data_IF_476441432366
#
_entry.id   IF_476441432366
#
_cell.length_a   1.000
_cell.length_b   1.000
_cell.length_c   1.000
_cell.angle_alpha   90.00
_cell.angle_beta   90.00
_cell.angle_gamma   90.00
#
_symmetry.space_group_name_H-M   'P 1'
#
loop_
_entity.id
_entity.type
_entity.pdbx_description
1 polymer ?
#
# COMPACT_ATOMS: atom_id res chain seq x y z
N UNK A 1 14.08 20.52 21.65
CA UNK A 1 13.84 20.29 20.43
C UNK A 1 12.58 19.72 20.53
N UNK A 2 11.90 19.99 19.46
CA UNK A 2 10.69 19.59 19.01
C UNK A 2 9.93 18.66 18.74
N UNK A 3 9.59 17.65 19.54
CA UNK A 3 9.15 16.04 19.11
C UNK A 3 7.93 16.10 17.97
N UNK A 4 8.76 15.42 16.94
CA UNK A 4 7.29 15.66 15.83
C UNK A 4 6.60 13.45 15.95
N UNK A 5 5.58 13.90 16.03
CA UNK A 5 4.94 11.94 16.08
C UNK A 5 4.95 11.93 14.47
N UNK A 6 5.20 10.29 14.64
CA UNK A 6 4.87 9.83 13.24
C UNK A 6 4.19 8.94 13.08
N UNK A 7 3.28 8.32 12.22
CA UNK A 7 2.31 7.35 12.14
C UNK A 7 3.18 5.50 11.59
N UNK A 8 3.66 4.69 12.42
CA UNK A 8 3.47 3.82 11.60
C UNK A 8 2.64 2.79 10.66
N UNK A 9 2.64 2.27 10.12
CA UNK A 9 1.90 1.21 9.54
C UNK A 9 2.30 -0.48 9.22
N UNK A 10 1.50 -0.90 9.44
CA UNK A 10 1.61 -2.39 8.98
C UNK A 10 0.81 -3.12 7.75
N UNK A 11 0.96 -3.56 6.71
CA UNK A 11 0.93 -3.78 5.88
C UNK A 11 1.31 -5.43 5.05
N UNK A 12 0.83 -5.96 4.79
CA UNK A 12 1.00 -7.42 4.00
C UNK A 12 1.73 -6.83 2.90
N UNK A 13 2.94 -7.75 2.38
CA UNK A 13 3.53 -7.41 1.04
C UNK A 13 3.89 -8.77 0.50
N UNK A 14 3.14 -9.27 -0.70
CA UNK A 14 3.00 -10.48 -1.01
C UNK A 14 3.67 -10.49 -2.86
N UNK A 15 4.70 -10.97 -2.97
CA UNK A 15 5.36 -11.34 -4.22
C UNK A 15 4.53 -12.40 -5.15
N UNK A 16 4.48 -12.09 -6.41
CA UNK A 16 3.73 -13.34 -7.05
C UNK A 16 4.78 -13.26 -8.82
N UNK A 17 4.75 -14.23 -9.27
CA UNK A 17 4.83 -14.41 -11.01
C UNK A 17 3.72 -15.15 -11.18
N UNK A 18 3.23 -15.31 -13.05
CA UNK A 18 2.22 -15.96 -13.20
C UNK A 18 3.23 -17.21 -14.00
N UNK A 19 2.21 -18.29 -14.11
CA UNK A 19 2.63 -19.45 -14.89
C UNK A 19 1.63 -19.11 -16.09
N UNK A 20 1.66 -19.65 -17.51
CA UNK A 20 1.82 -19.94 -18.60
C UNK A 20 0.29 -20.15 -18.74
N UNK A 21 -0.27 -20.52 -18.18
CA UNK A 21 -2.17 -20.37 -17.39
C UNK A 21 -2.43 -19.08 -16.76
N UNK A 22 -1.44 -18.14 -16.19
CA UNK A 22 -2.36 -16.92 -15.95
C UNK A 22 -2.76 -17.28 -14.31
N UNK A 23 -2.01 -18.03 -13.91
CA UNK A 23 -2.01 -18.66 -12.55
C UNK A 23 -0.96 -18.35 -11.44
N UNK A 24 -1.73 -17.21 -10.37
CA UNK A 24 -0.54 -16.38 -9.35
C UNK A 24 0.13 -17.53 -8.57
N UNK A 25 1.93 -17.68 -8.97
CA UNK A 25 2.93 -18.64 -8.04
C UNK A 25 2.94 -17.26 -6.79
N UNK A 26 2.97 -17.58 -6.05
CA UNK A 26 3.79 -17.15 -4.39
C UNK A 26 5.06 -17.44 -4.73
N UNK A 27 5.99 -16.24 -4.65
CA UNK A 27 7.36 -16.48 -4.92
C UNK A 27 8.07 -16.88 -3.07
N UNK A 28 9.29 -18.27 -3.29
CA UNK A 28 9.39 -18.68 -1.92
C UNK A 28 9.79 -17.73 -1.16
N UNK A 29 10.54 -17.54 0.09
CA UNK A 29 11.48 -17.00 0.70
C UNK A 29 12.96 -16.44 0.04
N UNK A 30 13.54 -17.67 -0.28
CA UNK A 30 14.87 -17.13 -1.43
C UNK A 30 14.63 -16.46 -2.26
N UNK A 31 13.23 -16.70 -3.31
CA UNK A 31 12.80 -15.82 -4.75
C UNK A 31 12.73 -14.46 -3.81
N UNK A 32 12.13 -14.17 -2.91
CA UNK A 32 12.07 -12.66 -1.98
C UNK A 32 12.98 -12.46 -1.46
N UNK A 33 13.88 -12.90 -1.20
CA UNK A 33 15.28 -12.31 -0.74
C UNK A 33 16.33 -12.13 -1.99
N UNK A 34 16.54 -12.81 -2.86
CA UNK A 34 17.29 -12.30 -4.21
C UNK A 34 16.32 -11.12 -5.20
N UNK A 35 15.55 -10.86 -4.72
CA UNK A 35 14.66 -9.77 -5.04
C UNK A 35 15.24 -8.45 -5.14
N UNK A 36 15.38 -8.29 -3.20
CA UNK A 36 15.79 -7.54 -2.73
C UNK A 36 17.67 -7.42 -2.23
N UNK A 37 18.03 -8.23 -2.72
CA UNK A 37 19.67 -8.65 -3.04
C UNK A 37 20.07 -7.98 -4.57
N UNK A 38 19.17 -7.85 -5.57
CA UNK A 38 19.46 -7.66 -6.55
C UNK A 38 19.20 -6.16 -6.60
N UNK A 39 17.86 -5.75 -6.13
CA UNK A 39 17.72 -4.06 -5.69
C UNK A 39 18.70 -3.31 -5.14
N UNK A 40 19.36 -3.95 -3.96
CA UNK A 40 20.33 -3.51 -3.07
C UNK A 40 21.68 -3.28 -4.54
N UNK A 41 21.69 -4.22 -5.07
CA UNK A 41 23.28 -4.03 -5.81
C UNK A 41 22.76 -3.20 -7.10
N UNK A 42 21.64 -2.75 -7.23
CA UNK A 42 21.76 -1.59 -8.43
C UNK A 42 22.13 -0.17 -8.38
N UNK A 43 22.97 0.38 -9.27
CA UNK A 43 23.54 1.59 -8.96
C UNK A 43 22.56 2.73 -9.15
N UNK A 44 22.80 3.89 -8.55
CA UNK A 44 21.72 5.06 -8.10
C UNK A 44 21.52 6.19 -9.43
N UNK A 45 22.07 5.45 -10.72
CA UNK A 45 22.21 5.97 -12.11
C UNK A 45 21.30 5.84 -13.04
N UNK A 46 20.57 6.49 -13.31
CA UNK A 46 19.84 6.54 -14.58
C UNK A 46 20.80 5.95 -15.80
N UNK A 47 21.50 5.92 -16.07
CA UNK A 47 22.14 5.96 -17.25
C UNK A 47 22.60 4.37 -17.46
N UNK A 48 22.60 4.04 -16.25
CA UNK A 48 22.72 2.16 -15.74
C UNK A 48 21.81 1.82 -15.23
N UNK A 49 20.95 2.38 -14.69
CA UNK A 49 19.68 1.45 -13.87
C UNK A 49 18.29 2.89 -14.52
N UNK A 50 17.85 2.52 -15.59
CA UNK A 50 16.84 3.29 -16.19
C UNK A 50 15.41 3.13 -14.92
N UNK A 51 15.18 2.42 -14.16
CA UNK A 51 14.49 2.34 -12.92
C UNK A 51 15.13 2.82 -12.03
N UNK A 52 16.02 3.69 -11.55
CA UNK A 52 16.65 4.07 -10.39
C UNK A 52 15.43 5.20 -9.63
N UNK A 53 15.11 6.28 -10.86
CA UNK A 53 13.62 6.81 -10.48
C UNK A 53 12.66 6.81 -11.54
N UNK A 54 11.60 6.82 -11.17
CA UNK A 54 10.82 7.05 -11.19
C UNK A 54 9.71 8.29 -11.65
N UNK A 55 10.04 9.22 -12.83
CA UNK A 55 9.54 10.69 -12.86
C UNK A 55 8.64 10.53 -12.84
N UNK A 56 7.56 11.86 -12.22
CA UNK A 56 6.61 12.83 -12.56
C UNK A 56 6.86 13.71 -12.11
N UNK A 57 6.55 14.21 -13.95
CA UNK A 57 7.28 15.60 -14.47
C UNK A 57 8.88 16.19 -14.08
N UNK A 58 8.48 17.06 -13.48
CA UNK A 58 10.26 17.39 -12.66
C UNK A 58 10.19 16.73 -11.28
N UNK A 59 9.48 16.02 -10.33
CA UNK A 59 9.54 15.09 -9.55
C UNK A 59 10.01 13.56 -9.49
N UNK A 60 10.03 13.57 -8.90
CA UNK A 60 11.38 12.16 -8.79
C UNK A 60 10.68 11.14 -7.86
N UNK A 61 10.57 9.55 -7.83
CA UNK A 61 10.41 8.53 -6.89
C UNK A 61 11.19 7.61 -6.51
N UNK A 62 11.94 7.48 -5.79
CA UNK A 62 12.89 6.72 -5.59
C UNK A 62 12.69 5.81 -4.37
N UNK A 63 13.32 4.45 -4.89
CA UNK A 63 13.51 3.36 -3.67
C UNK A 63 15.34 3.10 -3.10
N UNK A 64 15.67 3.13 -2.18
CA UNK A 64 16.89 2.87 -1.51
C UNK A 64 16.86 1.75 -0.45
N UNK A 65 17.46 0.80 -0.85
CA UNK A 65 17.59 -0.51 0.19
C UNK A 65 18.88 -0.13 1.09
N UNK A 66 19.09 -0.35 2.07
CA UNK A 66 19.93 -0.12 2.94
C UNK A 66 20.53 -1.84 2.88
N UNK A 67 22.55 -1.89 3.17
CA UNK A 67 23.39 -2.77 2.79
C UNK A 67 23.07 -3.84 4.19
N UNK A 68 22.70 -3.20 5.24
CA UNK A 68 23.05 -4.21 6.29
C UNK A 68 22.15 -4.82 7.01
N UNK A 69 21.18 -5.08 6.29
CA UNK A 69 19.63 -5.73 6.49
C UNK A 69 19.50 -7.09 5.98
N UNK A 70 20.08 -7.66 4.67
CA UNK A 70 19.99 -8.78 4.02
C UNK A 70 20.00 -10.41 4.53
N UNK A 71 20.71 -10.17 5.65
CA UNK A 71 21.22 -11.32 6.17
C UNK A 71 20.09 -11.72 7.15
N UNK A 72 18.80 -11.43 7.95
CA UNK A 72 18.20 -11.44 8.99
C UNK A 72 17.01 -11.45 8.80
N UNK A 73 16.46 -11.92 7.18
CA UNK A 73 15.40 -12.14 6.63
C UNK A 73 14.40 -10.89 6.93
N UNK A 74 15.03 -9.78 6.96
CA UNK A 74 14.59 -8.24 7.32
C UNK A 74 15.38 -7.42 6.44
N UNK A 75 14.21 -6.67 5.14
CA UNK A 75 14.57 -5.79 4.44
C UNK A 75 14.61 -3.97 4.96
N UNK A 76 15.28 -3.66 5.56
CA UNK A 76 15.43 -1.99 5.16
C UNK A 76 14.90 -1.19 4.28
N UNK A 77 15.02 -0.10 4.23
CA UNK A 77 14.78 0.85 3.26
C UNK A 77 14.16 1.87 3.14
N UNK A 78 14.54 2.80 2.11
CA UNK A 78 14.02 4.03 2.20
C UNK A 78 13.14 4.48 0.97
N UNK A 79 11.75 4.89 1.02
CA UNK A 79 11.07 5.11 -0.05
C UNK A 79 10.68 6.70 0.22
N UNK A 80 10.76 7.48 -1.06
CA UNK A 80 11.28 8.81 -0.80
C UNK A 80 10.76 9.50 -2.46
N UNK A 81 9.96 10.85 -2.11
CA UNK A 81 9.69 11.82 -3.19
C UNK A 81 10.68 12.53 -3.08
N UNK A 82 11.37 13.30 -4.49
CA UNK A 82 12.20 14.12 -5.34
C UNK A 82 11.79 15.23 -5.13
N UNK A 83 11.32 16.37 -4.75
CA UNK A 83 10.16 17.34 -5.31
C UNK A 83 11.05 18.62 -5.59
N UNK A 84 10.87 19.05 -6.95
CA UNK A 84 11.47 20.58 -7.39
C UNK A 84 10.28 21.33 -6.76
N UNK A 85 9.13 21.49 -6.76
CA UNK A 85 7.65 22.01 -6.66
C UNK A 85 8.45 23.01 -4.96
N UNK A 86 8.67 22.05 -4.07
CA UNK A 86 9.16 22.69 -3.11
C UNK A 86 10.45 23.17 -2.56
N UNK A 87 11.00 23.81 -4.01
CA UNK A 87 12.41 24.42 -3.29
C UNK A 87 12.21 26.04 -4.01
N UNK A 88 13.08 26.59 -3.05
CA UNK A 88 13.01 28.45 -3.47
C UNK A 88 13.05 28.73 -4.37
N UNK A 89 12.47 30.06 -4.89
CA UNK A 89 12.75 30.78 -5.70
C UNK A 89 14.23 31.39 -5.99
N UNK A 90 14.97 31.45 -6.80
CA UNK A 90 16.13 32.34 -6.90
C UNK A 90 15.89 33.53 -7.55
N UNK A 91 16.24 34.89 -6.44
CA UNK A 91 16.14 36.12 -6.81
C UNK A 91 17.59 36.20 -7.65
N UNK A 92 17.07 37.24 -8.49
CA UNK A 92 18.29 38.05 -9.47
C UNK A 92 17.84 38.98 -10.14
N UNK A 93 18.54 40.24 -9.46
CA UNK A 93 17.84 41.29 -9.95
C UNK A 93 16.77 42.21 -9.88
N UNK A 94 15.56 41.70 -8.93
CA UNK A 94 14.61 41.58 -8.37
C UNK A 94 13.35 40.84 -9.70
N UNK A 95 14.01 39.96 -10.29
CA UNK A 95 13.39 38.61 -10.76
C UNK A 95 13.59 37.40 -10.13
N UNK A 96 12.20 36.88 -9.73
CA UNK A 96 11.98 35.57 -9.23
C UNK A 96 12.14 34.53 -10.13
N UNK A 97 12.58 32.99 -9.90
CA UNK A 97 13.02 32.12 -10.88
C UNK A 97 12.98 31.03 -10.24
N UNK A 98 12.91 29.62 -10.81
CA UNK A 98 13.13 28.26 -10.21
C UNK A 98 14.70 28.45 -10.21
N UNK A 99 15.16 27.42 -9.17
CA UNK A 99 16.25 26.92 -9.31
C UNK A 99 16.40 25.89 -10.09
N UNK A 100 18.27 26.34 -11.35
CA UNK A 100 18.47 25.53 -12.20
C UNK A 100 18.66 23.88 -11.55
N UNK A 101 18.31 22.72 -11.07
CA UNK A 101 18.55 21.91 -10.66
C UNK A 101 18.32 20.50 -11.79
N UNK A 102 18.78 20.11 -11.78
CA UNK A 102 19.01 18.69 -12.51
C UNK A 102 17.54 17.83 -12.10
N UNK A 103 17.00 17.37 -13.41
CA UNK A 103 15.83 16.50 -13.30
C UNK A 103 16.34 14.75 -12.64
N UNK A 104 15.36 14.63 -11.31
CA UNK A 104 15.49 14.05 -10.42
C UNK A 104 16.74 14.71 -9.02
N UNK A 105 17.00 15.60 -9.14
CA UNK A 105 17.06 16.25 -7.99
C UNK A 105 16.81 17.06 -7.25
N UNK A 106 16.53 17.65 -5.72
CA UNK A 106 15.68 18.38 -5.30
C UNK A 106 15.22 18.01 -3.89
N UNK A 107 14.63 18.21 -3.18
CA UNK A 107 14.61 18.04 -1.65
C UNK A 107 14.01 16.62 -1.89
N UNK A 108 14.72 15.99 -1.23
CA UNK A 108 14.70 14.12 -0.47
C UNK A 108 13.45 14.08 0.86
N UNK A 109 12.34 13.54 0.24
CA UNK A 109 11.16 13.40 1.56
C UNK A 109 11.16 11.88 1.65
N UNK A 110 11.83 11.11 2.32
CA UNK A 110 12.23 9.83 2.88
C UNK A 110 10.95 9.84 3.54
N UNK A 111 9.90 8.02 3.58
CA UNK A 111 9.46 7.34 4.30
C UNK A 111 10.61 6.49 4.99
N UNK A 112 10.90 5.74 5.72
CA UNK A 112 11.49 4.49 6.10
C UNK A 112 10.56 3.32 6.38
N UNK A 113 11.28 2.15 5.80
CA UNK A 113 10.33 0.55 5.61
C UNK A 113 11.23 -0.47 6.37
N UNK A 114 10.66 -1.13 7.04
CA UNK A 114 10.81 -2.71 7.00
C UNK A 114 10.28 -3.50 6.68
N UNK A 115 10.23 -4.91 5.98
CA UNK A 115 9.90 -5.55 5.69
C UNK A 115 10.41 -7.20 6.24
N UNK A 116 9.80 -7.58 6.64
CA UNK A 116 9.78 -9.08 7.38
C UNK A 116 9.77 -10.22 6.52
N UNK A 117 10.78 -10.78 6.13
CA UNK A 117 10.19 -11.95 4.70
C UNK A 117 9.48 -13.11 4.77
N UNK A 118 10.01 -13.55 6.14
CA UNK A 118 9.20 -14.38 6.67
C UNK A 118 8.31 -14.56 6.81
N UNK A 119 7.21 -13.40 7.34
CA UNK A 119 5.93 -13.00 7.61
C UNK A 119 5.04 -12.62 6.71
N UNK A 120 5.72 -12.16 5.60
CA UNK A 120 5.08 -10.96 4.71
C UNK A 120 4.60 -9.98 5.49
N UNK A 121 5.17 -8.99 5.75
CA UNK A 121 4.97 -8.01 6.68
C UNK A 121 5.73 -6.93 6.96
N UNK A 122 5.18 -5.69 5.71
CA UNK A 122 5.88 -4.83 5.15
C UNK A 122 5.26 -3.52 6.85
N UNK A 123 6.09 -2.87 7.02
CA UNK A 123 6.07 -1.66 8.49
C UNK A 123 6.92 -0.32 7.68
N UNK A 124 5.73 0.28 7.39
CA UNK A 124 6.04 1.35 6.68
C UNK A 124 5.66 3.26 7.66
N UNK A 125 6.79 3.55 7.88
CA UNK A 125 6.64 5.28 8.11
C UNK A 125 5.71 6.41 7.44
N UNK A 126 4.73 7.02 7.86
CA UNK A 126 3.66 7.30 7.34
C UNK A 126 4.48 8.95 7.42
N UNK A 127 4.56 9.55 6.02
CA UNK A 127 5.20 10.88 6.03
C UNK A 127 4.24 11.62 5.18
N UNK A 128 4.14 12.91 5.17
CA UNK A 128 2.78 13.47 4.35
C UNK A 128 3.37 13.86 3.33
N UNK A 129 4.37 14.17 3.11
CA UNK A 129 5.66 14.35 1.70
C UNK A 129 5.94 13.22 0.93
N UNK A 130 6.17 12.13 1.65
CA UNK A 130 6.40 10.32 1.14
C UNK A 130 5.49 10.09 -0.20
N UNK A 131 6.20 9.22 -0.76
CA UNK A 131 5.15 8.69 -1.61
C UNK A 131 4.22 7.76 -1.29
N UNK A 132 2.98 7.41 -2.39
CA UNK A 132 2.49 6.22 -1.74
C UNK A 132 2.27 4.63 -1.90
N UNK A 133 2.21 4.24 -0.64
CA UNK A 133 2.86 2.62 -0.45
C UNK A 133 2.68 1.87 -2.08
N UNK A 134 1.41 2.42 -2.97
CA UNK A 134 1.03 1.36 -3.97
C UNK A 134 2.44 1.45 -5.17
N UNK A 135 2.87 3.02 -4.74
CA UNK A 135 3.84 3.33 -5.69
C UNK A 135 5.24 2.14 -5.55
N UNK A 136 5.44 1.98 -4.31
CA UNK A 136 6.61 0.98 -3.53
C UNK A 136 6.58 -0.18 -4.72
N UNK A 137 5.37 -0.63 -4.28
CA UNK A 137 5.24 -1.78 -5.19
C UNK A 137 5.35 -2.15 -6.51
N UNK A 138 4.82 -1.04 -7.15
CA UNK A 138 5.23 -1.23 -8.66
C UNK A 138 6.75 -0.88 -9.35
N UNK A 139 7.54 -0.40 -8.23
CA UNK A 139 9.65 0.19 -8.39
C UNK A 139 9.64 -1.18 -7.92
N UNK A 140 9.54 -1.68 -6.62
CA UNK A 140 10.15 -3.19 -6.83
C UNK A 140 10.04 -3.73 -7.96
N UNK A 141 8.51 -4.42 -8.19
CA UNK A 141 8.64 -4.74 -9.95
C UNK A 141 9.47 -4.51 -11.10
N UNK A 142 9.39 -2.79 -11.31
CA UNK A 142 10.39 -2.15 -12.18
C UNK A 142 12.14 -2.61 -12.05
N UNK A 143 12.16 -2.15 -10.46
CA UNK A 143 13.87 -2.88 -10.55
C UNK A 143 14.02 -4.31 -10.25
N UNK A 144 13.45 -5.02 -10.03
CA UNK A 144 13.62 -6.72 -10.47
C UNK A 144 13.72 -6.89 -11.31
N UNK A 145 12.69 -6.44 -12.01
CA UNK A 145 12.37 -6.75 -13.73
C UNK A 145 13.44 -6.51 -14.66
N UNK A 146 14.67 -5.73 -14.22
CA UNK A 146 15.99 -5.27 -14.41
C UNK A 146 17.10 -6.85 -14.89
N UNK A 147 16.88 -7.59 -13.87
CA UNK A 147 17.64 -8.91 -14.39
C UNK A 147 17.21 -9.86 -14.73
N UNK A 148 17.43 -10.40 -15.99
CA UNK A 148 16.54 -11.11 -16.48
C UNK A 148 16.83 -12.65 -15.67
N UNK A 149 16.97 -13.07 -14.56
CA UNK A 149 16.83 -14.42 -13.51
C UNK A 149 15.72 -14.10 -12.81
N UNK A 150 15.29 -13.20 -12.48
CA UNK A 150 14.48 -12.71 -11.36
C UNK A 150 13.09 -12.89 -12.15
N UNK A 151 12.02 -14.27 -12.09
CA UNK A 151 10.77 -13.57 -12.64
C UNK A 151 9.98 -12.93 -11.46
N UNK A 152 9.56 -11.70 -11.56
CA UNK A 152 8.67 -11.52 -10.52
C UNK A 152 7.60 -10.42 -11.51
N UNK A 153 6.41 -11.15 -11.43
CA UNK A 153 5.27 -10.11 -12.18
C UNK A 153 4.40 -9.04 -11.37
N UNK A 154 4.12 -9.32 -10.34
CA UNK A 154 3.62 -8.18 -9.46
C UNK A 154 3.91 -8.64 -7.65
N UNK A 155 3.97 -7.38 -7.57
CA UNK A 155 3.95 -7.12 -5.97
C UNK A 155 2.76 -6.31 -5.51
N UNK A 156 2.07 -7.02 -4.11
CA UNK A 156 1.18 -6.20 -3.47
C UNK A 156 1.62 -6.30 -2.45
N UNK A 157 0.81 -4.86 -2.28
CA UNK A 157 0.87 -4.01 -0.81
C UNK A 157 -0.42 -3.55 -0.46
N UNK A 158 -0.76 -4.57 0.94
CA UNK A 158 -1.93 -4.81 1.32
C UNK A 158 -2.25 -4.34 2.88
N UNK A 159 -3.07 -3.42 3.35
CA UNK A 159 -2.91 -2.86 4.68
C UNK A 159 -3.43 -3.84 5.63
N UNK A 160 -3.08 -3.76 6.65
CA UNK A 160 -3.65 -4.71 7.41
C UNK A 160 -4.71 -4.04 8.32
N UNK A 161 -6.23 -4.78 8.72
CA UNK A 161 -6.91 -4.01 9.34
C UNK A 161 -6.92 -4.16 10.76
N UNK A 162 -6.90 -3.33 11.60
CA UNK A 162 -6.92 -3.24 13.11
C UNK A 162 -8.26 -3.84 13.72
N UNK A 163 -7.53 -4.94 15.21
CA UNK A 163 -8.87 -5.11 15.70
C UNK A 163 -10.30 -4.28 16.07
N UNK A 164 -9.60 -3.34 16.50
CA UNK A 164 -10.69 -2.52 17.19
C UNK A 164 -11.17 -1.68 16.40
N UNK A 165 -10.94 -0.86 14.84
CA UNK A 165 -11.78 -0.71 13.70
C UNK A 165 -12.31 -1.66 12.88
N UNK A 166 -11.85 -3.03 13.05
CA UNK A 166 -12.30 -4.08 12.90
C UNK A 166 -13.62 -4.06 14.24
N UNK A 167 -14.10 -4.26 15.47
CA UNK A 167 -15.17 -3.84 16.07
C UNK A 167 -16.11 -2.81 15.92
N UNK A 168 -15.15 -1.39 15.42
CA UNK A 168 -15.83 -0.23 15.45
C UNK A 168 -16.76 -0.47 14.76
N UNK A 169 -16.41 -0.62 13.22
CA UNK A 169 -17.35 -1.17 11.64
C UNK A 169 -18.34 -1.79 12.50
N UNK A 170 -18.33 -2.85 13.01
CA UNK A 170 -19.41 -3.80 13.51
C UNK A 170 -20.70 -2.69 14.66
N UNK A 171 -19.75 -1.52 15.33
CA UNK A 171 -21.16 -0.87 16.42
C UNK A 171 -21.58 0.21 15.61
N UNK A 172 -21.17 1.14 14.96
CA UNK A 172 -21.76 2.21 13.94
C UNK A 172 -22.29 2.34 12.78
N UNK A 173 -22.91 1.26 12.38
CA UNK A 173 -24.37 1.24 11.69
C UNK A 173 -24.29 0.07 10.33
N UNK A 174 -24.96 -0.50 9.98
CA UNK A 174 -25.00 -1.80 8.70
C UNK A 174 -24.18 -0.54 7.09
N UNK A 175 -23.23 -1.21 6.58
CA UNK A 175 -22.75 -0.88 5.73
C UNK A 175 -23.57 -1.04 4.34
N UNK A 176 -24.55 0.22 3.60
CA UNK A 176 -25.96 0.04 2.78
C UNK A 176 -24.99 -0.03 1.38
N UNK A 177 -24.04 0.39 1.14
CA UNK A 177 -23.27 0.16 -0.11
C UNK A 177 -22.04 -0.12 -0.08
N UNK A 178 -21.30 -1.29 -0.56
CA UNK A 178 -20.08 -1.21 -1.12
C UNK A 178 -19.64 -1.50 -2.26
N UNK A 179 -18.56 -0.55 -2.95
CA UNK A 179 -17.66 -0.54 -4.46
C UNK A 179 -16.55 -1.29 -3.68
N UNK A 180 -16.44 -2.75 -5.06
CA UNK A 180 -14.97 -2.96 -4.89
C UNK A 180 -14.18 -2.79 -6.19
N UNK A 181 -13.36 -2.61 -6.47
CA UNK A 181 -12.19 -2.36 -7.37
C UNK A 181 -11.52 -3.88 -7.29
N UNK A 182 -11.28 -4.79 -8.48
CA UNK A 182 -10.71 -5.97 -8.55
C UNK A 182 -9.99 -5.83 -10.00
N UNK A 183 -8.77 -6.47 -9.69
CA UNK A 183 -7.78 -6.96 -10.45
C UNK A 183 -8.45 -8.10 -11.76
N UNK A 184 -8.20 -7.92 -13.01
CA UNK A 184 -8.58 -8.56 -14.01
C UNK A 184 -8.16 -10.04 -14.03
N UNK A 185 -8.94 -11.38 -13.91
CA UNK A 185 -8.39 -12.17 -14.24
C UNK A 185 -8.57 -13.26 -12.60
N UNK A 186 -8.60 -11.98 -11.48
CA UNK A 186 -9.25 -12.89 -10.39
C UNK A 186 -10.59 -12.58 -9.54
N UNK A 187 -11.47 -12.36 -11.26
CA UNK A 187 -13.01 -12.34 -10.75
C UNK A 187 -13.30 -12.94 -10.31
N UNK A 188 -13.40 -14.66 -11.19
CA UNK A 188 -14.26 -15.97 -10.44
C UNK A 188 -13.75 -15.74 -9.00
N UNK A 189 -12.27 -15.85 -8.80
CA UNK A 189 -12.07 -16.26 -7.42
C UNK A 189 -12.40 -15.68 -6.40
N UNK A 190 -12.30 -13.77 -6.21
CA UNK A 190 -13.01 -13.13 -5.54
C UNK A 190 -14.35 -12.97 -5.67
N UNK A 191 -15.35 -13.62 -6.62
CA UNK A 191 -16.64 -13.90 -6.60
C UNK A 191 -17.21 -14.96 -6.21
N UNK A 192 -16.40 -16.08 -5.88
CA UNK A 192 -16.80 -17.50 -5.46
C UNK A 192 -16.86 -16.51 -4.07
N UNK A 193 -16.07 -16.30 -3.60
CA UNK A 193 -15.94 -15.86 -1.36
C UNK A 193 -17.22 -14.63 -1.54
N UNK A 194 -17.48 -14.18 -2.28
CA UNK A 194 -18.93 -13.43 -2.21
C UNK A 194 -19.75 -13.67 -2.91
N UNK A 195 -21.07 -14.23 -1.96
CA UNK A 195 -22.45 -15.52 -2.61
C UNK A 195 -22.79 -15.14 -3.71
N UNK A 196 -22.58 -15.33 -5.14
CA UNK A 196 -23.32 -14.91 -6.64
C UNK A 196 -23.03 -14.85 -7.24
N UNK A 197 -21.51 -14.13 -7.13
CA UNK A 197 -21.55 -13.34 -8.50
C UNK A 197 -20.23 -13.73 -9.63
N UNK A 198 -19.53 -15.70 -8.57
CA UNK A 198 -18.72 -16.05 -9.47
C UNK A 198 -18.68 -16.15 -11.47
N UNK A 199 -20.17 -16.37 -11.36
CA UNK A 199 -20.16 -16.70 -12.86
C UNK A 199 -20.18 -15.46 -14.12
N UNK A 200 -20.71 -14.40 -13.42
CA UNK A 200 -20.58 -12.67 -13.73
C UNK A 200 -18.81 -12.27 -13.87
N UNK A 201 -18.32 -12.59 -12.60
CA UNK A 201 -17.35 -12.54 -12.68
C UNK A 201 -16.74 -12.94 -13.71
N UNK A 202 -16.41 -14.15 -13.78
CA UNK A 202 -15.98 -15.07 -14.74
C UNK A 202 -16.08 -14.53 -15.76
N UNK A 203 -16.80 -14.69 -16.59
CA UNK A 203 -17.55 -13.94 -17.46
C UNK A 203 -16.67 -12.23 -18.20
N UNK A 204 -16.04 -11.72 -17.03
CA UNK A 204 -15.76 -10.33 -17.57
C UNK A 204 -14.27 -10.72 -17.44
N UNK A 205 -13.87 -11.80 -16.82
CA UNK A 205 -12.22 -11.91 -16.88
C UNK A 205 -11.60 -12.29 -18.08
N UNK A 206 -13.01 -13.11 -19.00
CA UNK A 206 -12.89 -13.64 -20.44
C UNK A 206 -12.75 -12.27 -21.58
N UNK A 207 -13.13 -11.58 -21.28
CA UNK A 207 -13.62 -10.90 -22.08
C UNK A 207 -11.81 -10.13 -22.69
N UNK A 208 -11.22 -10.14 -23.61
CA UNK A 208 -9.81 -9.64 -24.38
C UNK A 208 -9.87 -8.28 -24.02
N UNK A 209 -10.38 -7.47 -24.58
CA UNK A 209 -10.22 -6.58 -24.98
C UNK A 209 -10.75 -5.06 -23.74
N UNK A 210 -11.08 -5.39 -22.35
CA UNK A 210 -11.74 -4.75 -21.56
C UNK A 210 -10.71 -4.09 -20.30
N UNK A 211 -10.97 -3.48 -19.47
CA UNK A 211 -10.22 -2.68 -18.84
C UNK A 211 -9.70 -3.58 -17.64
N UNK A 212 -8.36 -2.95 -17.13
CA UNK A 212 -7.73 -4.42 -16.20
C UNK A 212 -8.35 -4.10 -15.14
N UNK A 213 -9.16 -3.25 -14.76
CA UNK A 213 -9.71 -3.61 -13.04
C UNK A 213 -11.32 -3.61 -13.76
N UNK A 214 -11.96 -4.02 -12.71
CA UNK A 214 -13.63 -3.43 -12.76
C UNK A 214 -14.25 -3.40 -11.79
N UNK A 215 -15.37 -2.54 -11.97
CA UNK A 215 -16.08 -2.06 -9.80
C UNK A 215 -17.02 -3.19 -9.85
N UNK A 216 -17.27 -3.54 -8.35
CA UNK A 216 -18.25 -4.49 -8.14
C UNK A 216 -19.26 -3.50 -7.03
N UNK A 217 -20.42 -3.06 -7.37
CA UNK A 217 -21.36 -2.65 -6.24
C UNK A 217 -22.34 -3.13 -5.52
N UNK A 218 -22.35 -3.42 -4.57
CA UNK A 218 -23.07 -4.69 -3.70
C UNK A 218 -24.23 -3.52 -2.47
N UNK A 219 -25.36 -3.34 -3.12
CA UNK A 219 -26.03 -2.61 -2.65
C UNK A 219 -27.19 -3.52 -1.19
N UNK A 220 -26.93 -3.03 -0.18
CA UNK A 220 -27.43 -3.98 0.46
C UNK A 220 -29.13 -3.55 0.84
N UNK A 221 -30.21 -4.35 0.86
CA UNK A 221 -31.77 -4.19 0.58
C UNK A 221 -32.61 -2.79 1.65
N UNK A 222 -32.86 -1.96 0.83
CA UNK A 222 -32.82 -0.53 1.47
C UNK A 222 -34.01 -0.27 2.46
N UNK A 223 -34.22 -1.07 3.66
CA UNK A 223 -35.29 -0.69 4.19
C UNK A 223 -34.82 -1.15 5.87
N UNK A 224 -34.07 -2.08 6.12
CA UNK A 224 -33.92 -3.09 7.62
C UNK A 224 -32.59 -2.63 7.67
N UNK A 225 -32.43 -2.96 9.37
CA UNK A 225 -31.18 -2.91 9.71
C UNK A 225 -30.86 -4.84 10.16
N UNK A 226 -30.62 -5.51 8.76
CA UNK A 226 -30.94 -6.71 8.87
C UNK A 226 -29.78 -7.36 9.08
N UNK A 227 -29.13 -8.43 9.13
CA UNK A 227 -27.99 -9.36 8.93
C UNK A 227 -27.37 -9.21 8.06
N UNK A 228 -28.22 -8.85 7.14
CA UNK A 228 -27.48 -9.26 5.24
C UNK A 228 -26.31 -8.32 5.33
N UNK A 229 -26.48 -6.93 6.04
CA UNK A 229 -25.46 -5.88 6.30
C UNK A 229 -24.23 -6.28 6.92
N UNK A 230 -24.34 -7.14 7.81
CA UNK A 230 -22.86 -7.47 8.44
C UNK A 230 -22.65 -9.08 7.76
N UNK A 231 -23.30 -10.01 7.02
CA UNK A 231 -22.92 -10.92 5.96
C UNK A 231 -22.22 -10.01 4.95
N UNK A 232 -22.62 -9.03 4.22
CA UNK A 232 -21.96 -8.38 3.09
C UNK A 232 -20.27 -7.60 4.06
N UNK A 233 -20.49 -7.45 5.08
CA UNK A 233 -19.06 -6.74 6.10
C UNK A 233 -18.63 -7.94 6.25
N UNK A 234 -18.89 -9.20 6.65
CA UNK A 234 -17.88 -10.27 7.04
C UNK A 234 -17.22 -10.62 5.29
N UNK A 235 -18.13 -10.79 4.71
CA UNK A 235 -17.68 -11.22 2.96
C UNK A 235 -16.92 -10.44 2.65
N UNK A 236 -16.85 -8.80 2.86
CA UNK A 236 -16.13 -8.08 2.14
C UNK A 236 -14.51 -7.61 3.37
N UNK A 237 -14.90 -7.95 4.42
CA UNK A 237 -13.90 -8.25 5.58
C UNK A 237 -12.99 -9.31 5.18
N UNK A 238 -13.68 -10.65 4.95
CA UNK A 238 -12.79 -11.83 4.48
C UNK A 238 -12.38 -11.50 2.99
N UNK A 239 -12.99 -11.16 2.13
CA UNK A 239 -12.54 -10.44 0.82
C UNK A 239 -11.24 -9.83 1.19
N UNK A 240 -10.80 -8.90 1.69
CA UNK A 240 -9.66 -7.96 2.27
C UNK A 240 -8.74 -8.27 2.98
N UNK A 241 -9.34 -9.14 3.78
CA UNK A 241 -8.67 -10.34 4.52
C UNK A 241 -7.67 -11.12 3.43
N UNK A 242 -8.40 -11.87 2.64
CA UNK A 242 -7.89 -13.27 1.61
C UNK A 242 -7.80 -12.47 0.86
N UNK A 243 -7.76 -11.79 0.01
CA UNK A 243 -7.28 -10.87 -1.48
C UNK A 243 -7.02 -9.65 -1.61
N UNK A 244 -6.26 -8.67 0.07
CA UNK A 244 -6.20 -7.66 -0.30
C UNK A 244 -5.63 -7.02 -1.69
N UNK A 245 -4.51 -8.26 -2.17
CA UNK A 245 -3.80 -7.99 -3.22
C UNK A 245 -4.46 -7.55 -4.53
N UNK A 246 -5.67 -8.10 -4.67
CA UNK A 246 -6.76 -8.31 -5.99
C UNK A 246 -7.59 -6.73 -5.68
N UNK A 247 -7.87 -6.47 -4.61
CA UNK A 247 -9.29 -5.75 -4.57
C UNK A 247 -7.86 -4.14 -4.50
N UNK A 248 -8.19 -3.37 -5.51
CA UNK A 248 -7.46 -1.72 -6.18
C UNK A 248 -8.53 -0.79 -5.28
N UNK A 249 -9.69 -0.86 -4.97
CA UNK A 249 -10.11 0.03 -4.22
C UNK A 249 -11.57 -0.82 -3.20
N UNK A 250 -11.60 -0.08 -2.03
CA UNK A 250 -12.84 -0.32 -1.24
C UNK A 250 -13.62 0.72 -0.81
N UNK A 251 -14.40 1.25 -1.09
CA UNK A 251 -15.44 2.24 -0.58
C UNK A 251 -16.97 1.94 -0.48
N UNK A 252 -17.21 2.14 1.24
CA UNK A 252 -18.43 2.12 1.82
C UNK A 252 -19.37 3.10 1.98
N UNK A 253 -20.56 3.07 1.83
CA UNK A 253 -21.20 4.09 2.04
C UNK A 253 -22.13 3.44 3.47
N UNK A 254 -21.67 4.12 4.66
CA UNK A 254 -22.07 4.16 5.41
C UNK A 254 -23.34 5.05 6.01
N UNK A 255 -24.30 4.49 6.65
CA UNK A 255 -25.59 5.15 6.93
C UNK A 255 -25.76 5.66 8.33
N UNK A 256 -25.27 6.64 8.99
CA UNK A 256 -25.30 7.17 10.28
C UNK A 256 -26.34 6.76 10.82
N UNK A 257 -26.69 6.30 11.73
CA UNK A 257 -27.52 5.90 13.13
C UNK A 257 -28.03 7.44 13.90
N UNK A 258 -27.54 8.86 13.55
CA UNK A 258 -27.77 9.68 14.38
C UNK A 258 -28.98 10.48 13.96
N UNK A 259 -29.87 10.47 15.12
CA UNK A 259 -30.99 11.34 15.20
C UNK A 259 -30.78 13.53 14.72
N UNK A 260 -30.68 13.78 13.30
CA UNK A 260 -31.01 14.81 13.15
C UNK A 260 -30.27 15.14 12.11
N UNK A 261 -29.65 14.48 10.92
CA UNK A 261 -29.36 14.57 9.43
C UNK A 261 -28.75 13.44 9.04
N UNK A 262 -29.27 12.56 7.76
CA UNK A 262 -29.46 11.66 7.38
C UNK A 262 -28.33 12.09 5.90
N UNK A 263 -26.60 12.07 6.64
CA UNK A 263 -25.89 12.43 5.53
C UNK A 263 -25.55 11.18 5.16
N UNK A 264 -25.38 10.35 3.83
CA UNK A 264 -24.36 9.15 3.66
C UNK A 264 -23.19 9.84 2.72
N UNK A 265 -22.49 9.68 3.23
CA UNK A 265 -21.19 9.61 2.72
C UNK A 265 -20.43 8.68 2.27
N UNK A 266 -19.92 8.57 1.78
CA UNK A 266 -18.44 7.81 0.87
C UNK A 266 -17.44 7.55 1.39
N UNK A 267 -17.48 6.40 2.07
CA UNK A 267 -15.85 6.39 2.93
C UNK A 267 -14.88 5.61 2.00
N UNK A 268 -13.97 6.29 1.67
CA UNK A 268 -12.53 5.32 0.98
C UNK A 268 -11.99 4.49 2.20
N UNK A 269 -12.72 2.97 1.84
CA UNK A 269 -12.06 2.03 3.51
C UNK A 269 -10.55 1.87 3.27
N UNK A 270 -9.48 2.50 2.28
CA UNK A 270 -8.08 2.40 1.98
C UNK A 270 -7.56 3.33 2.25
N UNK A 271 -8.42 4.78 2.62
CA UNK A 271 -7.88 6.18 2.17
C UNK A 271 -7.71 6.87 3.56
N UNK A 272 -9.32 6.71 3.80
CA UNK A 272 -9.46 7.37 5.34
C UNK A 272 -9.34 6.54 6.43
N UNK A 273 -8.86 6.96 7.81
CA UNK A 273 -8.32 6.36 9.01
C UNK A 273 -9.38 5.42 9.79
N UNK A 274 -9.80 4.47 8.80
CA UNK A 274 -10.80 3.54 9.94
C UNK A 274 -10.49 1.88 10.14
N UNK A 275 -9.65 1.73 9.03
CA UNK A 275 -9.34 0.33 9.20
C UNK A 275 -7.74 -0.27 9.42
N UNK A 276 -7.06 0.46 10.21
CA UNK A 276 -5.82 0.38 9.98
C UNK A 276 -4.83 0.33 10.77
N UNK A 277 -4.13 -0.65 11.23
CA UNK A 277 -3.22 -0.42 12.63
C UNK A 277 -2.29 0.82 12.26
N UNK A 278 -2.41 1.93 13.34
CA UNK A 278 -1.34 2.61 13.23
C UNK A 278 -0.63 2.90 14.85
N UNK A 279 0.04 2.88 14.82
CA UNK A 279 1.77 3.41 16.07
C UNK A 279 1.57 4.48 15.61
N UNK A 280 1.60 5.10 17.25
CA UNK A 280 2.43 6.73 16.72
C UNK A 280 3.57 6.80 17.90
N UNK A 281 4.34 7.29 17.17
CA UNK A 281 5.59 7.17 17.66
C UNK A 281 6.40 8.30 17.50
N UNK A 282 7.42 8.80 18.69
CA UNK A 282 7.46 10.14 18.97
C UNK A 282 9.12 9.93 18.38
N UNK A 283 9.68 10.50 17.60
CA UNK A 283 11.61 11.05 17.34
C UNK A 283 11.67 12.41 17.58
N UNK A 284 12.76 12.49 17.85
CA UNK A 284 13.59 13.24 19.03
C UNK A 284 13.94 15.14 17.62
N UNK A 285 13.77 14.99 16.72
CA UNK A 285 14.21 15.58 15.50
C UNK A 285 13.33 15.48 14.42
N UNK A 286 13.19 16.88 13.83
CA UNK A 286 12.70 16.66 12.51
C UNK A 286 13.55 15.95 11.41
N UNK A 287 14.73 16.36 11.86
CA UNK A 287 15.58 15.73 10.69
C UNK A 287 15.65 14.18 11.16
N UNK A 288 15.49 13.40 9.99
CA UNK A 288 15.68 11.96 10.59
C UNK A 288 17.00 11.26 10.74
N UNK A 289 17.00 10.84 11.39
CA UNK A 289 18.10 9.84 11.75
C UNK A 289 17.52 8.59 11.77
N UNK A 290 17.83 7.68 10.37
CA UNK A 290 17.33 6.70 9.75
C UNK A 290 17.62 5.19 10.88
N UNK A 291 18.38 5.44 11.38
CA UNK A 291 18.48 4.74 12.05
C UNK A 291 17.34 4.40 13.45
N UNK A 292 17.52 5.64 14.41
CA UNK A 292 16.38 5.58 15.26
C UNK A 292 15.46 5.15 14.57
N UNK A 293 14.77 5.66 12.90
CA UNK A 293 13.57 5.24 12.47
C UNK A 293 13.15 4.16 12.58
N UNK A 294 14.49 3.25 12.25
CA UNK A 294 14.17 1.76 12.45
C UNK A 294 13.82 1.16 13.58
N UNK A 295 14.39 1.42 14.99
CA UNK A 295 14.17 1.17 15.90
C UNK A 295 12.64 1.20 16.37
N UNK A 296 11.95 2.54 15.96
CA UNK A 296 10.76 3.24 16.57
C UNK A 296 9.64 2.05 15.35
N UNK A 297 10.33 1.85 14.33
CA UNK A 297 9.48 0.83 12.63
C UNK A 297 9.11 -0.55 13.66
N UNK A 298 10.31 -1.01 14.07
CA UNK A 298 10.73 -2.29 15.06
C UNK A 298 9.71 -2.28 16.04
N UNK A 299 10.10 -1.23 16.59
CA UNK A 299 8.73 -0.96 17.92
C UNK A 299 7.00 -1.56 17.74
N UNK A 300 6.96 -0.63 16.23
CA UNK A 300 5.85 -0.57 16.35
C UNK A 300 5.41 -1.37 15.50
N UNK A 301 5.51 -2.31 14.68
CA UNK A 301 5.73 -3.96 14.39
C UNK A 301 5.35 -4.82 15.47
N UNK A 302 6.53 -5.07 16.36
CA UNK A 302 6.34 -5.82 17.35
C UNK A 302 4.55 -5.32 18.70
N UNK A 303 4.28 -3.70 19.03
CA UNK A 303 3.23 -3.24 19.72
C UNK A 303 2.10 -4.18 18.32
N UNK A 304 2.37 -4.13 17.46
CA UNK A 304 1.10 -4.67 16.58
C UNK A 304 1.17 -6.35 17.00
N UNK A 305 2.55 -6.83 17.25
CA UNK A 305 2.16 -8.40 17.17
C UNK A 305 1.69 -8.93 18.43
N UNK A 306 1.63 -8.24 19.74
CA UNK A 306 1.07 -8.40 21.12
C UNK A 306 -0.72 -8.00 20.93
N UNK A 307 -0.72 -7.30 19.93
CA UNK A 307 -2.49 -7.03 20.43
C UNK A 307 -2.76 -7.94 19.12
N UNK A 308 -2.00 -8.63 18.47
CA UNK A 308 -3.13 -9.76 17.88
C UNK A 308 -2.46 -11.27 18.54
N UNK A 309 -1.76 -11.82 19.30
CA UNK A 309 -1.78 -12.49 20.08
C UNK A 309 -2.14 -12.07 21.78
N UNK A 310 -3.85 -11.60 22.24
CA UNK A 310 -3.92 -11.45 23.56
C UNK A 310 -3.28 -12.38 24.68
#
# INVERSE_FOLDING_TARGET
MAKVQRKIRVYSLKFYKFNTAAQAIPLSLQEKLNVFQHIVSLPFDRNVNPNAYKFEGQNAITVKLDDDGNQSGIVKGQFASIRHDALPLVETNGQLSPANIPIGSGIYDPAHFMYFVDQDRLVLEVNQHAPHYPKLAALIVDKANTSASIELDEVSIAPLIDAASFYKLQIDGAIAEVEIEVVRGFGRVVGNSINGLGTIMAAYDSVPLGPASFKIGFKGSGGKTSSIGMGIQQELISLLNQFPTVVKRAQARIRANSSGARRTDWVNLLEEEMLFYVSSVTVGSRILDTTDMYVQIEKGYYEFLRQQNP
#
